data_IF_713687588137
#
_entry.id   IF_713687588137
#
_cell.length_a   1.000
_cell.length_b   1.000
_cell.length_c   1.000
_cell.angle_alpha   90.00
_cell.angle_beta   90.00
_cell.angle_gamma   90.00
#
_symmetry.space_group_name_H-M   'P 1'
#
loop_
_entity.id
_entity.type
_entity.pdbx_description
1 polymer ?
#
# COMPACT_ATOMS: atom_id res chain seq x y z
N UNK A 1 -20.64 -10.68 5.38
CA UNK A 1 -19.74 -10.21 5.82
C UNK A 1 -19.42 -8.93 5.34
N UNK A 2 -18.75 -7.82 5.45
CA UNK A 2 -18.26 -6.50 4.71
C UNK A 2 -16.66 -7.26 4.86
N UNK A 3 -16.47 -7.41 3.60
CA UNK A 3 -15.02 -7.84 3.52
C UNK A 3 -14.43 -6.76 3.91
N UNK A 4 -12.97 -6.70 4.68
CA UNK A 4 -11.88 -5.58 5.49
C UNK A 4 -11.03 -5.55 4.07
N UNK A 5 -11.22 -4.26 3.74
CA UNK A 5 -10.43 -3.89 2.65
C UNK A 5 -9.90 -2.43 3.32
N UNK A 6 -8.28 -2.46 3.25
CA UNK A 6 -7.50 -1.57 3.92
C UNK A 6 -6.65 -1.41 2.55
N UNK A 7 -5.62 -0.41 2.75
CA UNK A 7 -4.89 0.22 1.26
C UNK A 7 -4.02 -0.52 0.89
N UNK A 8 -3.60 -2.12 1.96
CA UNK A 8 -2.22 -2.81 1.44
C UNK A 8 -3.35 -4.21 0.78
N UNK A 9 -4.58 -4.30 1.08
CA UNK A 9 -4.90 -5.65 0.27
C UNK A 9 -5.69 -4.40 -1.14
N UNK A 10 -5.79 -3.43 -0.76
CA UNK A 10 -6.07 -2.59 -2.35
C UNK A 10 -5.10 -2.68 -2.94
N UNK A 11 -3.74 -2.44 -2.85
CA UNK A 11 -2.51 -2.01 -3.39
C UNK A 11 -1.94 -3.12 -4.24
N UNK A 12 -2.36 -4.35 -3.43
CA UNK A 12 -2.28 -5.95 -3.20
C UNK A 12 -2.65 -6.49 -4.71
N UNK A 13 -4.11 -5.83 -5.40
CA UNK A 13 -5.05 -6.53 -5.95
C UNK A 13 -6.06 -7.98 -5.39
N UNK A 14 -6.30 -7.26 -4.04
CA UNK A 14 -6.41 -9.21 -3.25
C UNK A 14 -7.58 -9.16 -2.18
N UNK A 15 -8.69 -7.68 -2.77
CA UNK A 15 -9.58 -7.13 -1.84
C UNK A 15 -10.76 -8.23 -2.22
N UNK A 16 -10.60 -9.31 -3.04
CA UNK A 16 -11.41 -10.81 -3.49
C UNK A 16 -11.46 -11.67 -2.67
N UNK A 17 -10.21 -11.51 -1.62
CA UNK A 17 -9.37 -12.63 -1.13
C UNK A 17 -10.36 -13.08 0.43
N UNK A 18 -10.29 -14.50 0.55
CA UNK A 18 -10.83 -14.41 2.21
C UNK A 18 -9.79 -14.46 3.06
N UNK A 19 -9.62 -13.10 3.84
CA UNK A 19 -8.69 -13.15 4.66
C UNK A 19 -8.52 -12.65 5.88
N UNK A 20 -7.94 -13.94 7.03
CA UNK A 20 -7.79 -13.19 8.45
C UNK A 20 -7.91 -12.02 8.99
N UNK A 21 -8.76 -11.46 9.66
CA UNK A 21 -8.57 -9.94 9.94
C UNK A 21 -7.10 -9.81 11.23
N UNK A 22 -6.52 -10.95 11.05
CA UNK A 22 -5.27 -10.86 12.24
C UNK A 22 -4.09 -10.52 10.59
N UNK A 23 -4.24 -10.89 9.71
CA UNK A 23 -3.40 -10.63 8.20
C UNK A 23 -3.39 -9.24 8.23
N UNK A 24 -4.65 -8.87 8.58
CA UNK A 24 -4.71 -7.06 8.07
C UNK A 24 -4.00 -6.05 9.42
N UNK A 25 -3.44 -7.13 10.31
CA UNK A 25 -2.95 -6.19 11.56
C UNK A 25 -1.72 -5.14 10.97
N UNK A 26 -1.97 -3.81 10.96
CA UNK A 26 -1.05 -2.58 10.68
C UNK A 26 -0.13 -2.28 11.77
N UNK A 27 1.00 -2.56 11.61
CA UNK A 27 2.14 -2.18 12.24
C UNK A 27 3.07 -1.02 11.85
N UNK A 28 3.44 -0.38 12.70
CA UNK A 28 4.26 0.79 12.40
C UNK A 28 5.89 -0.22 12.39
N UNK A 29 6.59 0.01 11.36
CA UNK A 29 8.12 -0.60 11.18
C UNK A 29 8.91 0.33 10.64
N UNK A 30 10.25 0.11 11.53
CA UNK A 30 11.64 0.98 10.84
C UNK A 30 12.03 0.55 10.11
N UNK A 31 11.96 -1.03 9.34
CA UNK A 31 12.36 -1.00 8.11
C UNK A 31 10.69 -1.56 7.35
N UNK A 32 10.09 -0.82 6.55
CA UNK A 32 8.85 -0.53 5.87
C UNK A 32 9.09 -1.46 4.98
N UNK A 33 9.83 -1.73 4.21
CA UNK A 33 10.35 -2.75 2.74
C UNK A 33 10.21 -3.97 2.88
N UNK A 34 11.06 -4.68 4.12
CA UNK A 34 11.21 -5.34 4.61
C UNK A 34 9.99 -6.04 5.23
N UNK A 35 9.38 -5.39 6.30
CA UNK A 35 7.43 -5.58 6.42
C UNK A 35 6.78 -5.86 5.05
N UNK A 36 6.40 -5.25 4.29
CA UNK A 36 5.78 -5.55 3.28
C UNK A 36 6.25 -6.51 2.05
N UNK A 37 7.01 -6.58 1.97
CA UNK A 37 7.74 -7.79 1.13
C UNK A 37 7.64 -9.11 1.91
N UNK A 38 8.35 -9.22 3.11
CA UNK A 38 7.53 -10.23 4.03
C UNK A 38 5.93 -10.68 4.05
N UNK A 39 5.23 -9.41 4.12
CA UNK A 39 3.91 -9.57 4.11
C UNK A 39 3.52 -9.96 2.87
N UNK A 40 3.41 -9.68 1.62
CA UNK A 40 3.73 -9.99 0.43
C UNK A 40 3.91 -11.40 -0.31
N UNK A 41 5.22 -11.95 0.15
CA UNK A 41 5.22 -13.22 0.09
C UNK A 41 4.49 -14.34 1.09
N UNK A 42 4.56 -13.94 2.23
CA UNK A 42 4.15 -15.02 3.35
C UNK A 42 2.68 -15.31 3.71
N UNK A 43 1.66 -14.01 3.59
CA UNK A 43 0.68 -13.82 3.75
C UNK A 43 -0.52 -13.61 2.27
N UNK A 44 0.41 -12.78 1.45
CA UNK A 44 -0.22 -12.56 0.36
C UNK A 44 -0.14 -13.04 -0.90
N UNK A 45 0.34 -14.49 -0.72
CA UNK A 45 1.03 -14.97 -2.35
C UNK A 45 1.68 -13.99 -3.68
N UNK A 46 2.21 -12.73 -3.37
CA UNK A 46 2.55 -11.45 -4.10
C UNK A 46 4.19 -11.56 -4.30
N UNK A 47 4.61 -11.52 -5.21
CA UNK A 47 6.06 -10.85 -5.11
C UNK A 47 5.68 -8.97 -4.57
N UNK A 48 7.22 -9.10 -4.52
CA UNK A 48 7.17 -7.26 -4.07
C UNK A 48 9.05 -7.04 -3.77
N UNK A 49 9.04 -6.16 -5.11
CA UNK A 49 10.31 -5.53 -5.14
C UNK A 49 10.82 -4.20 -5.55
N UNK A 50 11.82 -2.66 -4.99
CA UNK A 50 11.98 -2.18 -5.78
C UNK A 50 12.39 -1.69 -6.92
N UNK A 51 11.38 -0.63 -6.98
CA UNK A 51 11.77 -0.25 -8.77
C UNK A 51 12.06 1.31 -9.05
N UNK A 52 12.08 2.22 -9.77
CA UNK A 52 12.55 3.33 -10.13
C UNK A 52 11.50 3.87 -10.89
N UNK A 53 10.97 3.01 -11.23
CA UNK A 53 10.10 3.65 -12.43
C UNK A 53 8.70 2.29 -13.38
N UNK A 54 7.86 2.93 -13.86
CA UNK A 54 7.37 1.97 -14.42
C UNK A 54 8.15 0.74 -15.26
N UNK A 55 9.08 1.68 -16.05
CA UNK A 55 9.44 1.12 -17.27
C UNK A 55 10.86 -0.21 -16.47
N UNK A 56 10.97 0.01 -15.31
CA UNK A 56 11.50 -1.45 -15.00
C UNK A 56 10.29 -2.46 -14.31
N UNK A 57 9.25 -2.27 -14.82
CA UNK A 57 8.57 -3.10 -14.44
C UNK A 57 8.68 -5.00 -15.41
N UNK A 58 8.27 -6.00 -14.89
CA UNK A 58 8.29 -7.09 -15.43
C UNK A 58 6.72 -7.55 -16.11
N UNK A 59 6.71 -8.51 -16.94
CA UNK A 59 5.50 -8.58 -17.41
C UNK A 59 4.74 -9.33 -16.59
N UNK A 60 3.08 -8.83 -16.37
CA UNK A 60 2.32 -9.52 -15.27
C UNK A 60 2.54 -8.45 -14.21
N UNK A 61 3.33 -7.86 -13.75
CA UNK A 61 3.77 -7.09 -12.38
C UNK A 61 2.56 -5.28 -12.96
N UNK A 62 2.32 -5.01 -11.74
CA UNK A 62 1.93 -3.44 -11.35
C UNK A 62 2.84 -2.62 -10.29
N UNK A 63 2.19 -1.68 -10.88
CA UNK A 63 2.89 -0.65 -10.26
C UNK A 63 2.38 -0.09 -8.82
N UNK A 64 2.82 -0.03 -7.44
CA UNK A 64 2.36 0.32 -6.62
C UNK A 64 2.98 1.68 -5.86
N UNK A 65 2.93 3.23 -4.70
CA UNK A 65 3.61 3.87 -4.47
C UNK A 65 3.30 3.70 -2.99
N UNK A 66 4.35 3.50 -1.93
CA UNK A 66 4.40 3.55 -0.73
C UNK A 66 4.91 5.06 0.22
N UNK A 67 3.88 6.03 0.43
CA UNK A 67 3.98 6.75 1.05
C UNK A 67 4.19 7.01 2.97
N UNK A 68 4.31 5.63 3.34
CA UNK A 68 4.32 5.90 4.66
C UNK A 68 3.42 4.85 5.48
N UNK A 69 2.80 6.16 6.65
CA UNK A 69 2.13 5.28 7.94
C UNK A 69 1.02 5.83 7.91
N UNK A 70 -0.16 6.51 7.84
CA UNK A 70 -1.29 7.42 8.23
C UNK A 70 -1.81 6.81 9.84
N UNK A 71 -1.87 7.28 10.42
CA UNK A 71 -2.78 7.16 11.89
C UNK A 71 -4.67 7.64 11.63
N UNK A 72 -4.68 6.25 12.21
CA UNK A 72 -6.48 5.99 11.66
C UNK A 72 -7.13 5.56 12.56
N UNK A 73 -6.40 5.51 14.27
CA UNK A 73 -6.78 5.92 15.86
C UNK A 73 -5.92 6.95 16.28
N UNK A 74 -6.53 7.46 17.25
CA UNK A 74 -5.75 8.35 17.92
C UNK A 74 -6.35 7.98 19.72
N UNK A 75 -5.47 8.34 20.93
CA UNK A 75 -5.79 7.78 22.35
C UNK A 75 -6.14 9.31 23.22
N UNK A 76 -6.56 9.11 23.68
CA UNK A 76 -7.17 10.51 24.91
C UNK A 76 -6.12 11.53 25.26
N UNK A 77 -4.53 11.56 24.61
CA UNK A 77 -3.49 12.28 24.78
C UNK A 77 -3.35 12.91 23.32
N UNK A 78 -3.99 12.19 22.38
CA UNK A 78 -3.85 12.49 20.78
C UNK A 78 -2.48 12.23 20.18
N UNK A 79 -1.97 10.72 21.01
CA UNK A 79 -1.19 10.17 20.05
C UNK A 79 -1.53 8.55 19.25
N UNK A 80 -0.69 8.88 18.11
CA UNK A 80 -1.51 7.51 16.99
C UNK A 80 -1.94 6.50 18.06
N UNK A 81 -2.42 5.88 17.80
CA UNK A 81 -2.80 3.90 18.33
C UNK A 81 -2.73 2.88 17.52
N UNK A 82 -3.12 3.55 16.21
CA UNK A 82 -3.61 2.63 15.28
C UNK A 82 -2.65 3.44 13.93
N UNK A 83 -2.03 2.60 13.05
CA UNK A 83 -1.40 3.21 11.54
C UNK A 83 -2.10 2.48 10.43
N UNK A 84 -2.42 3.09 9.80
CA UNK A 84 -2.42 2.18 8.11
C UNK A 84 -1.44 2.31 7.53
N UNK A 85 -1.22 1.83 6.10
CA UNK A 85 -0.45 2.00 4.68
C UNK A 85 -0.77 2.79 4.03
N UNK A 86 -0.39 3.64 3.59
CA UNK A 86 -0.83 4.66 2.29
C UNK A 86 0.15 4.32 1.20
N UNK A 87 -0.90 3.85 0.59
CA UNK A 87 -0.62 2.99 -1.17
C UNK A 87 -1.24 3.81 -1.95
N UNK A 88 -0.32 4.30 -2.93
CA UNK A 88 -1.33 4.66 -4.43
C UNK A 88 -0.85 3.48 -5.58
N UNK A 89 -2.05 3.38 -6.13
CA UNK A 89 -1.71 1.92 -6.95
C UNK A 89 -1.79 2.39 -9.13
N UNK A 90 -1.22 2.15 -9.66
CA UNK A 90 -0.92 2.67 -11.02
C UNK A 90 -2.01 1.71 -11.60
N UNK A 91 -3.02 1.71 -12.22
CA UNK A 91 -3.79 1.07 -12.89
C UNK A 91 -3.63 1.07 -14.23
N UNK A 92 -4.29 -0.05 -15.02
CA UNK A 92 -3.94 -0.39 -16.30
C UNK A 92 -4.12 0.58 -17.71
N UNK A 93 -5.14 1.47 -17.61
CA UNK A 93 -5.16 2.73 -18.19
C UNK A 93 -4.18 3.50 -18.01
N UNK A 94 -3.46 3.49 -16.88
CA UNK A 94 -2.35 4.56 -16.74
C UNK A 94 -2.57 5.49 -15.74
N UNK A 95 -3.99 5.66 -15.11
CA UNK A 95 -4.15 6.35 -14.12
C UNK A 95 -3.78 5.94 -12.32
N UNK A 96 -3.78 6.76 -11.46
CA UNK A 96 -3.20 6.62 -10.20
C UNK A 96 -4.55 6.42 -9.32
N UNK A 97 -4.49 5.63 -8.59
CA UNK A 97 -5.81 5.50 -7.15
C UNK A 97 -5.45 5.33 -6.42
N UNK A 98 -5.74 5.70 -5.22
CA UNK A 98 -5.54 5.24 -3.33
C UNK A 98 -6.45 5.10 -2.97
N UNK A 99 -6.27 4.31 -1.99
CA UNK A 99 -7.50 4.05 -0.72
C UNK A 99 -6.91 4.63 0.81
N UNK A 100 -7.87 5.78 0.89
CA UNK A 100 -7.15 6.62 1.98
C UNK A 100 -6.68 5.80 3.43
N UNK A 101 -7.52 5.33 3.88
CA UNK A 101 -7.70 4.29 4.96
C UNK A 101 -8.58 3.06 4.80
N UNK A 102 -8.78 2.15 5.31
CA UNK A 102 -10.29 1.55 5.98
C UNK A 102 -11.24 1.87 5.75
N UNK A 103 -12.09 1.16 5.10
CA UNK A 103 -13.30 1.66 4.88
C UNK A 103 -13.43 3.18 4.20
N UNK A 104 -12.49 3.50 3.33
CA UNK A 104 -12.81 4.91 2.39
C UNK A 104 -13.00 4.00 0.95
N UNK A 105 -13.42 5.15 0.05
CA UNK A 105 -13.66 4.85 -1.40
C UNK A 105 -12.23 4.68 -1.84
N UNK A 106 -12.05 4.14 -2.97
CA UNK A 106 -11.05 4.15 -4.00
C UNK A 106 -11.30 5.55 -5.00
N UNK A 107 -10.39 6.39 -4.55
CA UNK A 107 -10.25 7.75 -5.30
C UNK A 107 -9.04 7.63 -6.51
N UNK A 108 -9.55 8.78 -7.55
CA UNK A 108 -8.02 8.51 -8.19
C UNK A 108 -7.21 10.01 -7.68
N UNK A 109 -5.99 9.97 -7.80
CA UNK A 109 -4.83 10.99 -7.67
C UNK A 109 -4.18 11.82 -8.52
N UNK A 110 -3.67 12.23 -8.42
CA UNK A 110 -2.64 12.88 -9.14
C UNK A 110 -1.18 12.62 -8.30
N UNK A 111 -0.66 11.59 -9.22
CA UNK A 111 0.12 11.25 -8.50
C UNK A 111 1.49 12.01 -8.14
N UNK A 112 1.97 13.09 -9.05
CA UNK A 112 2.65 14.00 -8.99
C UNK A 112 3.11 15.09 -8.31
N UNK A 113 1.90 15.43 -7.52
CA UNK A 113 1.34 16.16 -6.77
C UNK A 113 1.09 15.57 -5.33
N UNK A 114 0.73 14.59 -5.19
CA UNK A 114 0.79 13.59 -4.20
C UNK A 114 2.40 13.42 -3.55
N UNK A 115 3.74 13.09 -4.23
CA UNK A 115 4.50 12.50 -4.23
C UNK A 115 5.13 14.20 -3.82
N UNK A 116 5.02 15.25 -4.77
CA UNK A 116 5.57 16.91 -4.36
C UNK A 116 4.82 17.60 -2.55
N UNK A 117 3.73 16.94 -2.19
CA UNK A 117 3.26 17.36 -0.75
C UNK A 117 3.84 16.49 -0.05
N UNK A 118 4.09 15.32 -0.08
CA UNK A 118 4.55 14.48 0.92
C UNK A 118 6.00 14.55 0.98
N UNK A 119 7.13 15.20 -0.04
CA UNK A 119 8.74 15.83 -0.22
C UNK A 119 8.51 17.20 0.83
N UNK A 120 7.16 17.91 0.95
CA UNK A 120 7.37 19.09 2.00
C UNK A 120 7.45 18.25 3.16
N UNK A 121 7.11 17.23 3.80
CA UNK A 121 7.73 17.07 5.10
C UNK A 121 8.47 15.49 5.49
N UNK A 122 9.34 16.06 4.15
CA UNK A 122 10.85 14.92 4.50
C UNK A 122 10.21 13.63 4.20
N UNK A 123 9.27 13.16 3.73
CA UNK A 123 8.82 11.57 3.37
C UNK A 123 9.29 11.72 1.90
N UNK A 124 10.12 10.07 1.86
CA UNK A 124 10.35 9.11 0.49
C UNK A 124 9.34 8.19 -0.37
N UNK A 125 8.81 8.62 -0.82
CA UNK A 125 8.11 7.70 -1.68
C UNK A 125 8.64 6.19 -1.98
N UNK A 126 8.18 5.08 -1.89
CA UNK A 126 8.65 3.91 -2.39
C UNK A 126 8.30 3.20 -3.33
N UNK A 127 8.48 3.30 -4.46
CA UNK A 127 8.23 2.51 -5.87
C UNK A 127 7.85 1.66 -5.23
N UNK A 128 6.84 0.31 -5.82
CA UNK A 128 7.01 -1.42 -5.21
C UNK A 128 6.41 -2.02 -7.01
N UNK A 129 7.45 -2.93 -7.48
CA UNK A 129 6.35 -3.60 -8.11
C UNK A 129 5.87 -4.42 -7.75
N UNK A 130 4.76 -4.85 -7.83
CA UNK A 130 4.11 -6.25 -7.38
C UNK A 130 3.59 -7.22 -8.11
N UNK A 131 3.79 -8.73 -8.51
CA UNK A 131 3.18 -9.09 -9.41
C UNK A 131 2.90 -10.73 -8.46
N UNK A 132 2.23 -11.78 -9.34
CA UNK A 132 2.15 -13.06 -8.46
C UNK A 132 3.13 -13.69 -8.58
N UNK A 133 2.86 -14.33 -7.16
CA UNK A 133 4.01 -15.51 -7.04
C UNK A 133 3.46 -16.64 -7.81
N UNK A 134 4.38 -16.97 -9.17
CA UNK A 134 4.17 -18.16 -8.99
C UNK A 134 3.62 -19.75 -8.07
N UNK A 135 2.62 -20.51 -8.47
CA UNK A 135 2.55 -21.82 -8.08
C UNK A 135 3.26 -22.49 -7.86
#
# INVERSE_FOLDING_TARGET
MKKFINCMTYALDIEGYDLLNSELKLWYSLDPFVEISTKCQDTYHRTCRKVNSVDDLLDGEWLVVFFGFIAIKFDYEGRPEYYDYHFARRESNGTWTERPSVYTEIQDVDIDNMISEYAKIGIKPMFLAIGKAED
#
